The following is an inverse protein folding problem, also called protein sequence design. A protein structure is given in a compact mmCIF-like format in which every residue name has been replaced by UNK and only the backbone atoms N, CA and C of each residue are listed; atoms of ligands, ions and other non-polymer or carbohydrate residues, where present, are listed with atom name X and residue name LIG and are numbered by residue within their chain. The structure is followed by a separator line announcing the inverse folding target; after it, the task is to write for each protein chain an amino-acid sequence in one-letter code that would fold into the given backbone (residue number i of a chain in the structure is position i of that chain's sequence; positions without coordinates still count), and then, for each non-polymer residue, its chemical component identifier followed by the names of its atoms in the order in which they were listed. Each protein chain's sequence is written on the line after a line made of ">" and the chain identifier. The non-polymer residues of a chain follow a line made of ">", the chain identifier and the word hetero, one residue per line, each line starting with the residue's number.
data_IF_305401766903
#
_entry.id   IF_305401766903
#
_cell.length_a   1.000
_cell.length_b   1.000
_cell.length_c   1.000
_cell.angle_alpha   90.00
_cell.angle_beta   90.00
_cell.angle_gamma   90.00
#
_symmetry.space_group_name_H-M   'P 1'
#
loop_
_entity.id
_entity.type
_entity.pdbx_description
1 polymer ?
#
# COMPACT_ATOMS: atom_id res chain seq x y z
N UNK A 1 -2.10 0.00 13.43
CA UNK A 1 -1.18 1.12 12.97
C UNK A 1 -1.39 2.79 12.81
N UNK A 2 -1.89 2.54 11.67
CA UNK A 2 -2.37 3.73 11.06
C UNK A 2 -3.40 4.60 11.09
N UNK A 3 -4.68 3.65 11.96
CA UNK A 3 -5.75 4.22 12.17
C UNK A 3 -5.22 5.44 13.32
N UNK A 4 -4.48 4.59 14.43
CA UNK A 4 -3.69 5.32 15.55
C UNK A 4 -2.89 6.48 15.42
N UNK A 5 -2.89 6.75 14.22
CA UNK A 5 -1.74 7.82 13.79
C UNK A 5 -2.65 9.15 12.70
N UNK A 6 -3.69 8.39 12.56
CA UNK A 6 -4.57 9.72 11.68
C UNK A 6 -5.26 9.34 10.52
N UNK A 7 -4.57 8.26 9.81
CA UNK A 7 -5.78 7.85 9.07
C UNK A 7 -7.03 7.35 9.18
N UNK A 8 -7.88 7.94 8.17
CA UNK A 8 -9.07 7.13 8.20
C UNK A 8 -9.83 5.69 7.90
N UNK A 9 -9.39 5.32 6.79
CA UNK A 9 -9.04 4.12 6.71
C UNK A 9 -7.66 3.40 5.97
N UNK A 10 -7.62 2.15 6.31
CA UNK A 10 -6.73 1.21 6.02
C UNK A 10 -6.97 0.00 5.09
N UNK A 11 -7.37 -0.05 4.46
CA UNK A 11 -7.78 -1.12 3.27
C UNK A 11 -6.53 -2.33 2.47
N UNK A 12 -6.07 -2.98 3.23
CA UNK A 12 -4.94 -4.62 2.31
C UNK A 12 -6.22 -5.48 1.63
N UNK A 13 -5.89 -5.45 0.16
CA UNK A 13 -6.25 -6.38 -0.98
C UNK A 13 -5.37 -7.96 -0.81
N UNK A 14 -5.44 -8.57 -1.28
CA UNK A 14 -5.53 -9.95 -1.18
C UNK A 14 -5.93 -10.20 -2.60
N UNK A 15 -4.95 -10.99 -3.79
CA UNK A 15 -5.50 -11.27 -5.04
C UNK A 15 -6.86 -12.36 -5.05
N UNK A 16 -8.05 -12.12 -5.87
CA UNK A 16 -8.84 -13.16 -6.30
C UNK A 16 -8.23 -13.23 -7.82
N UNK A 17 -8.10 -12.32 -8.48
CA UNK A 17 -8.28 -12.53 -10.28
C UNK A 17 -7.11 -11.41 -11.03
N UNK A 18 -5.82 -12.23 -10.70
CA UNK A 18 -4.76 -11.10 -11.11
C UNK A 18 -4.20 -11.97 -12.50
N UNK A 19 -4.87 -11.23 -13.46
CA UNK A 19 -4.21 -11.89 -15.23
C UNK A 19 -2.66 -11.11 -15.38
N UNK A 20 -1.72 -12.20 -15.91
CA UNK A 20 -0.74 -12.01 -16.89
C UNK A 20 -0.77 -11.01 -17.80
N UNK A 21 0.28 -10.63 -18.19
CA UNK A 21 0.28 -9.66 -19.14
C UNK A 21 1.58 -9.47 -20.11
N UNK A 22 1.85 -9.09 -21.36
CA UNK A 22 3.39 -9.07 -21.51
C UNK A 22 4.14 -7.78 -21.74
N UNK A 23 2.96 -7.29 -22.14
CA UNK A 23 4.00 -5.30 -21.50
C UNK A 23 4.05 -5.00 -20.06
N UNK A 24 2.64 -4.73 -20.01
CA UNK A 24 2.65 -5.07 -17.88
C UNK A 24 1.06 -5.33 -17.81
N UNK A 25 1.65 -5.76 -16.24
CA UNK A 25 0.60 -6.65 -15.53
C UNK A 25 1.16 -5.86 -14.01
N UNK A 26 0.48 -6.82 -12.76
CA UNK A 26 0.62 -6.09 -11.31
C UNK A 26 1.87 -7.30 -11.03
N UNK A 27 1.63 -8.56 -11.37
CA UNK A 27 3.05 -9.22 -11.09
C UNK A 27 4.05 -8.37 -11.72
N UNK A 28 4.30 -8.33 -12.98
CA UNK A 28 5.48 -7.62 -13.62
C UNK A 28 5.63 -6.30 -12.49
N UNK A 29 5.32 -5.32 -12.68
CA UNK A 29 5.29 -4.49 -11.92
C UNK A 29 5.86 -4.44 -10.48
N UNK A 30 5.91 -5.31 -9.47
CA UNK A 30 6.65 -5.66 -8.44
C UNK A 30 7.55 -7.07 -9.07
N UNK A 31 7.55 -7.06 -9.78
CA UNK A 31 8.92 -8.50 -10.13
C UNK A 31 8.49 -9.11 -9.67
N UNK A 32 7.43 -10.37 -9.35
CA UNK A 32 6.91 -11.10 -8.64
C UNK A 32 7.72 -12.09 -9.08
N UNK A 33 8.24 -13.00 -7.79
CA UNK A 33 8.63 -14.51 -8.37
C UNK A 33 7.76 -15.55 -8.25
N UNK A 34 8.34 -16.75 -8.71
CA UNK A 34 7.35 -18.29 -8.52
C UNK A 34 7.03 -18.09 -7.23
N UNK A 35 5.64 -18.82 -6.42
CA UNK A 35 5.47 -19.09 -5.46
C UNK A 35 4.74 -17.87 -5.07
N UNK A 36 5.09 -16.33 -5.48
CA UNK A 36 4.70 -15.06 -4.57
C UNK A 36 3.29 -14.96 -5.27
N UNK A 37 2.47 -13.95 -4.79
CA UNK A 37 1.70 -13.53 -4.54
C UNK A 37 1.29 -11.57 -4.59
N UNK A 38 0.31 -11.12 -5.79
CA UNK A 38 0.06 -9.60 -5.35
C UNK A 38 -0.68 -8.68 -4.96
N UNK A 39 -0.62 -8.81 -3.55
CA UNK A 39 -1.48 -7.96 -2.65
C UNK A 39 -0.97 -6.81 -3.22
N UNK A 40 -2.36 -6.04 -2.93
CA UNK A 40 -2.42 -4.52 -3.00
C UNK A 40 -3.25 -3.52 -1.45
N UNK A 41 -3.08 -2.11 -1.66
CA UNK A 41 -3.67 -1.23 -0.34
C UNK A 41 -3.53 -0.50 -0.50
N UNK A 42 -4.16 0.29 0.45
CA UNK A 42 -4.17 1.91 0.34
C UNK A 42 -4.34 2.55 1.52
N UNK A 43 -3.98 3.73 2.24
CA UNK A 43 -4.83 3.96 3.21
C UNK A 43 -5.24 5.78 3.17
N UNK A 44 -5.96 5.92 3.50
CA UNK A 44 -7.15 7.29 3.41
C UNK A 44 -6.85 7.98 4.60
N UNK A 45 -6.18 9.19 4.30
CA UNK A 45 -5.96 10.25 4.94
C UNK A 45 -6.76 11.54 4.83
N UNK A 46 -7.52 12.30 5.90
CA UNK A 46 -7.93 13.49 5.63
C UNK A 46 -7.31 14.27 5.38
N UNK A 47 -5.71 14.71 4.68
CA UNK A 47 -5.27 15.48 4.61
C UNK A 47 -3.42 15.21 4.39
N UNK A 48 -2.91 15.87 3.68
CA UNK A 48 -1.52 15.17 3.43
C UNK A 48 -0.73 15.72 4.57
N UNK A 49 -0.96 16.71 5.21
CA UNK A 49 0.15 16.87 6.42
C UNK A 49 -0.66 16.16 7.66
N UNK A 50 -1.26 15.60 7.91
CA UNK A 50 -1.93 14.51 8.63
C UNK A 50 -0.96 13.19 8.13
N UNK A 51 -1.20 12.42 6.98
CA UNK A 51 0.02 11.78 6.16
C UNK A 51 1.09 11.75 6.19
N UNK A 52 1.49 13.04 6.40
CA UNK A 52 3.15 13.34 6.38
C UNK A 52 3.04 13.12 8.09
N UNK A 53 2.62 13.38 8.95
CA UNK A 53 3.15 12.99 10.46
C UNK A 53 3.17 12.33 10.94
N UNK A 54 1.55 11.16 10.16
CA UNK A 54 1.58 10.07 10.84
C UNK A 54 2.44 9.11 10.25
N UNK A 55 2.92 9.23 8.91
CA UNK A 55 3.97 8.30 8.24
C UNK A 55 5.60 8.85 8.81
N UNK A 56 5.89 9.79 8.90
CA UNK A 56 7.00 9.95 9.77
C UNK A 56 7.50 9.94 11.13
N UNK A 57 5.94 9.47 12.16
CA UNK A 57 6.28 8.46 13.40
C UNK A 57 6.42 7.62 12.77
N UNK A 58 5.93 6.88 12.07
CA UNK A 58 5.82 4.99 11.75
C UNK A 58 7.38 5.13 11.48
N UNK A 59 7.79 5.74 10.63
CA UNK A 59 9.03 5.29 10.19
C UNK A 59 10.41 5.77 10.74
N UNK A 60 9.82 6.03 11.87
CA UNK A 60 10.63 6.77 13.52
C UNK A 60 10.49 5.69 14.41
N UNK A 61 9.70 4.53 14.14
CA UNK A 61 9.47 3.63 15.27
C UNK A 61 10.16 2.26 15.13
N UNK A 62 11.22 2.34 16.12
CA UNK A 62 12.24 1.39 16.44
C UNK A 62 11.40 -0.41 16.28
N UNK A 63 10.33 -0.41 16.94
CA UNK A 63 9.37 -1.57 16.68
C UNK A 63 9.85 -2.32 15.22
N UNK A 64 10.23 -3.69 15.66
CA UNK A 64 10.63 -4.31 14.47
C UNK A 64 9.28 -4.73 13.71
N UNK A 65 9.24 -3.92 12.52
CA UNK A 65 7.94 -4.59 11.56
C UNK A 65 8.63 -5.46 10.48
N UNK A 66 7.54 -6.42 11.05
CA UNK A 66 8.09 -7.79 9.98
C UNK A 66 7.00 -7.54 8.88
N UNK A 67 8.34 -7.51 7.68
CA UNK A 67 7.67 -7.65 6.60
C UNK A 67 7.74 -8.68 5.52
N UNK A 68 6.41 -9.40 5.90
CA UNK A 68 6.11 -10.95 5.05
C UNK A 68 6.14 -10.68 3.33
N UNK A 69 7.01 -10.09 3.04
CA UNK A 69 7.49 -9.79 1.70
C UNK A 69 8.90 -9.43 1.35
N UNK A 70 9.37 -9.08 0.20
CA UNK A 70 10.22 -8.27 -0.24
C UNK A 70 10.33 -6.87 -0.10
N UNK A 71 10.79 -5.69 0.35
CA UNK A 71 10.45 -4.74 0.69
C UNK A 71 11.28 -3.88 -0.02
N UNK A 72 11.93 -4.60 -1.02
CA UNK A 72 12.85 -3.95 -2.26
C UNK A 72 12.00 -3.92 -3.69
N UNK A 73 10.86 -4.43 -3.34
CA UNK A 73 9.87 -4.51 -4.79
C UNK A 73 8.92 -3.95 -4.56
N UNK A 74 8.18 -3.65 -3.43
CA UNK A 74 7.39 -2.52 -3.31
C UNK A 74 6.92 -1.80 -3.46
N UNK A 75 6.03 -1.46 -3.98
CA UNK A 75 6.11 -0.19 -4.86
C UNK A 75 4.87 1.11 -4.03
N UNK A 76 4.65 1.93 -3.90
CA UNK A 76 4.03 3.00 -3.00
C UNK A 76 4.26 4.10 -3.71
N UNK A 77 3.42 5.20 -3.34
CA UNK A 77 3.21 6.33 -3.56
C UNK A 77 1.58 7.31 -2.97
N UNK A 78 1.59 8.44 -3.14
CA UNK A 78 0.55 9.10 -2.76
C UNK A 78 -0.15 9.50 -3.92
N UNK A 79 -1.47 10.24 -3.51
CA UNK A 79 -2.31 10.81 -4.59
C UNK A 79 -3.20 11.24 -3.87
N UNK A 80 -3.56 12.56 -4.30
CA UNK A 80 -4.85 13.14 -4.12
C UNK A 80 -6.06 13.02 -4.71
N UNK A 81 -7.31 12.64 -4.22
CA UNK A 81 -8.85 12.31 -4.84
C UNK A 81 -9.16 13.30 -5.75
N UNK A 82 -9.49 12.76 -7.08
CA UNK A 82 -9.36 13.06 -8.14
C UNK A 82 -11.53 13.32 -7.90
N UNK A 83 -12.18 12.41 -7.90
CA UNK A 83 -13.47 11.71 -7.82
C UNK A 83 -13.49 10.73 -6.80
N UNK A 84 -14.51 10.68 -5.98
CA UNK A 84 -14.98 9.42 -5.15
C UNK A 84 -16.51 9.57 -4.99
N UNK A 85 -17.09 8.48 -5.76
CA UNK A 85 -18.40 8.07 -5.71
C UNK A 85 -18.91 6.91 -4.37
N UNK A 86 -19.89 7.33 -3.92
CA UNK A 86 -20.21 6.18 -2.79
C UNK A 86 -21.77 5.88 -3.31
N UNK A 87 -22.22 4.81 -3.12
CA UNK A 87 -23.61 3.88 -2.67
C UNK A 87 -24.47 5.01 -2.72
#
# INVERSE_FOLDING_TARGET
>A
MFIGLGATDVVDLWPSDIPDGEVTSLPLAVKAQEGESVAAGYIVWPSKEVRDAGWGKMMSDEEPFDMPFDGKRMIFGGFEELLRTTA
#
